data_IF_180606842382
#
_entry.id   IF_180606842382
#
_cell.length_a   1.000
_cell.length_b   1.000
_cell.length_c   1.000
_cell.angle_alpha   90.00
_cell.angle_beta   90.00
_cell.angle_gamma   90.00
#
_symmetry.space_group_name_H-M   'P 1'
#
loop_
_entity.id
_entity.type
_entity.pdbx_description
1 polymer ?
#
# COMPACT_ATOMS: atom_id res chain seq x y z
N UNK A 1 -16.15 -3.89 -9.91
CA UNK A 1 -15.12 -3.50 -10.20
C UNK A 1 -15.29 -4.42 -12.05
N UNK A 2 -15.49 -3.59 -13.57
CA UNK A 2 -15.48 -4.27 -14.13
C UNK A 2 -14.00 -4.46 -15.05
N UNK A 3 -13.67 -4.52 -16.26
CA UNK A 3 -12.44 -4.66 -17.17
C UNK A 3 -11.91 -3.13 -17.00
N UNK A 4 -11.19 -2.82 -16.74
CA UNK A 4 -10.50 -1.77 -16.27
C UNK A 4 -9.32 -1.10 -17.56
N UNK A 5 -9.95 -0.10 -18.04
CA UNK A 5 -9.23 0.45 -19.04
C UNK A 5 -10.10 -0.15 -20.74
N UNK A 6 -11.09 -0.58 -20.37
CA UNK A 6 -11.57 -0.68 -21.61
C UNK A 6 -13.17 -0.94 -21.69
N UNK A 7 -13.27 0.39 -22.40
CA UNK A 7 -14.73 0.81 -22.51
C UNK A 7 -15.29 0.43 -24.06
N UNK A 8 -15.72 -0.37 -24.36
CA UNK A 8 -16.64 -0.51 -25.33
C UNK A 8 -17.81 0.30 -26.13
N UNK A 9 -18.51 0.46 -24.90
CA UNK A 9 -19.56 1.32 -25.05
C UNK A 9 -19.71 2.93 -23.43
N UNK A 10 -20.17 4.33 -23.81
CA UNK A 10 -20.49 5.01 -22.69
C UNK A 10 -20.78 4.59 -21.33
N UNK A 11 -21.85 3.15 -21.09
CA UNK A 11 -22.16 2.64 -19.97
C UNK A 11 -20.89 2.01 -19.20
N UNK A 12 -20.08 1.63 -20.42
CA UNK A 12 -18.51 0.18 -19.38
C UNK A 12 -18.19 1.73 -18.85
N UNK A 13 -18.45 2.34 -17.61
CA UNK A 13 -17.66 2.96 -16.52
C UNK A 13 -16.36 2.32 -15.69
N UNK A 14 -15.46 2.92 -15.47
CA UNK A 14 -14.61 2.47 -14.08
C UNK A 14 -14.01 3.84 -13.53
N UNK A 15 -12.99 3.88 -12.64
CA UNK A 15 -12.64 5.30 -11.62
C UNK A 15 -11.86 5.96 -13.33
N UNK A 16 -11.04 5.47 -14.11
CA UNK A 16 -10.36 6.32 -15.06
C UNK A 16 -11.29 7.03 -15.53
N UNK A 17 -12.21 7.13 -16.37
CA UNK A 17 -13.77 7.53 -16.90
C UNK A 17 -14.10 8.78 -15.79
N UNK A 18 -14.32 8.11 -14.77
CA UNK A 18 -14.96 8.93 -13.52
C UNK A 18 -13.67 10.31 -13.04
N UNK A 19 -12.75 9.69 -13.28
CA UNK A 19 -11.66 11.00 -13.18
C UNK A 19 -11.79 11.39 -14.18
N UNK A 20 -11.90 10.97 -15.29
CA UNK A 20 -12.26 11.85 -17.19
C UNK A 20 -12.96 13.33 -16.72
N UNK A 21 -14.23 12.48 -16.57
CA UNK A 21 -15.61 13.08 -16.36
C UNK A 21 -15.78 14.12 -15.13
N UNK A 22 -14.96 14.19 -13.99
CA UNK A 22 -14.76 14.79 -12.97
C UNK A 22 -13.47 16.20 -13.26
N UNK A 23 -12.82 15.98 -14.14
CA UNK A 23 -11.78 16.85 -14.65
C UNK A 23 -12.45 17.98 -15.18
N UNK A 24 -13.09 17.16 -16.50
CA UNK A 24 -13.99 17.99 -17.48
C UNK A 24 -15.05 18.89 -16.71
N UNK A 25 -15.37 18.26 -15.46
CA UNK A 25 -16.99 18.97 -14.93
C UNK A 25 -15.88 19.99 -14.04
N UNK A 26 -14.58 20.12 -13.08
CA UNK A 26 -14.37 21.31 -12.42
C UNK A 26 -13.45 22.17 -13.46
N UNK A 27 -12.71 21.95 -14.82
CA UNK A 27 -12.48 22.78 -15.52
C UNK A 27 -13.59 23.62 -16.15
N UNK A 28 -14.92 23.37 -16.38
CA UNK A 28 -15.82 23.72 -16.43
C UNK A 28 -16.72 24.82 -15.73
N UNK A 29 -16.87 24.02 -14.54
CA UNK A 29 -17.81 24.76 -13.49
C UNK A 29 -17.17 24.64 -12.18
N UNK A 30 -16.14 24.24 -11.75
CA UNK A 30 -15.34 24.74 -10.69
C UNK A 30 -14.72 25.66 -10.47
N UNK A 31 -13.92 26.19 -9.39
CA UNK A 31 -13.44 27.56 -8.93
C UNK A 31 -12.34 28.16 -10.41
N UNK A 32 -12.21 29.26 -10.61
CA UNK A 32 -11.13 29.95 -11.47
C UNK A 32 -9.74 28.94 -11.59
N UNK A 33 -10.01 28.35 -12.72
CA UNK A 33 -8.38 27.53 -12.31
C UNK A 33 -7.90 28.06 -14.06
N UNK A 34 -6.17 27.08 -13.94
CA UNK A 34 -5.22 27.65 -15.48
C UNK A 34 -5.35 26.27 -15.97
N UNK A 35 -6.26 25.07 -16.06
CA UNK A 35 -6.42 23.95 -17.08
C UNK A 35 -5.43 23.29 -16.58
N UNK A 36 -4.97 23.55 -15.38
CA UNK A 36 -4.04 21.74 -14.89
C UNK A 36 -4.27 21.26 -13.21
N UNK A 37 -4.58 19.89 -13.48
CA UNK A 37 -5.01 19.45 -12.40
C UNK A 37 -3.86 18.41 -11.53
N UNK A 38 -3.62 18.36 -10.72
CA UNK A 38 -3.13 17.43 -9.38
C UNK A 38 -3.93 16.60 -9.10
N UNK A 39 -4.05 15.46 -8.32
CA UNK A 39 -4.41 14.56 -7.94
C UNK A 39 -3.07 14.10 -6.76
N UNK A 40 -3.74 13.81 -5.63
CA UNK A 40 -3.39 13.14 -4.90
C UNK A 40 -4.33 12.22 -4.00
N UNK A 41 -3.19 11.43 -3.11
CA UNK A 41 -4.39 10.41 -2.19
C UNK A 41 -3.19 9.13 -1.59
N UNK A 42 -3.95 8.86 -0.63
CA UNK A 42 -3.00 7.82 0.51
C UNK A 42 -4.15 6.76 0.86
N UNK A 43 -3.38 5.89 0.58
CA UNK A 43 -4.54 4.44 0.42
C UNK A 43 -5.44 4.10 -0.39
N UNK A 44 -7.14 3.65 -0.20
CA UNK A 44 -7.70 3.69 -1.13
C UNK A 44 -8.21 4.59 -1.99
N UNK A 45 -7.65 6.50 -1.31
CA UNK A 45 -7.52 7.54 -2.32
C UNK A 45 -6.44 7.10 -3.35
N UNK A 46 -5.50 6.52 -2.70
CA UNK A 46 -4.00 6.30 -3.26
C UNK A 46 -4.55 5.20 -4.51
N UNK A 47 -5.24 4.59 -4.23
CA UNK A 47 -6.14 3.73 -5.52
C UNK A 47 -6.90 4.01 -6.38
N UNK A 48 -7.78 5.15 -6.14
CA UNK A 48 -8.50 6.21 -6.84
C UNK A 48 -7.25 7.23 -7.81
N UNK A 49 -6.13 7.29 -7.21
CA UNK A 49 -4.94 8.57 -7.79
C UNK A 49 -3.93 7.12 -8.62
N UNK A 50 -4.10 6.32 -8.68
CA UNK A 50 -3.42 4.97 -9.34
C UNK A 50 -4.66 4.75 -10.52
N UNK A 51 -5.82 4.69 -10.50
CA UNK A 51 -6.93 4.71 -11.58
C UNK A 51 -7.17 6.06 -12.14
N UNK A 52 -7.19 6.95 -11.31
CA UNK A 52 -7.01 8.61 -11.98
C UNK A 52 -5.81 8.32 -13.28
N UNK A 53 -4.33 8.28 -12.95
CA UNK A 53 -4.11 7.75 -14.59
C UNK A 53 -4.31 6.97 -15.47
N UNK A 54 -4.91 6.46 -15.32
CA UNK A 54 -5.71 5.84 -16.49
C UNK A 54 -6.63 6.53 -17.35
N UNK A 55 -7.24 7.22 -17.16
CA UNK A 55 -7.92 8.75 -17.81
C UNK A 55 -6.91 9.10 -18.73
N UNK A 56 -5.67 9.41 -18.59
CA UNK A 56 -5.14 9.87 -19.39
C UNK A 56 -5.60 11.12 -19.88
N UNK A 57 -6.32 11.98 -19.05
CA UNK A 57 -6.43 13.62 -19.03
C UNK A 57 -5.56 14.60 -19.24
N UNK A 58 -5.86 15.15 -20.36
CA UNK A 58 -4.67 15.98 -20.97
C UNK A 58 -4.65 17.29 -20.12
N UNK A 59 -5.39 17.54 -18.90
CA UNK A 59 -5.31 18.39 -18.39
C UNK A 59 -4.76 18.00 -16.59
N UNK A 60 -4.56 16.31 -16.63
CA UNK A 60 -3.74 15.93 -15.25
C UNK A 60 -2.55 16.03 -15.83
N UNK A 61 -1.59 16.93 -14.72
CA UNK A 61 -0.37 16.87 -14.79
C UNK A 61 0.81 16.40 -13.56
N UNK A 62 0.10 15.75 -12.60
CA UNK A 62 0.91 15.61 -11.87
C UNK A 62 -0.13 14.61 -10.88
N UNK A 63 -0.17 13.71 -10.41
CA UNK A 63 -0.09 12.51 -9.54
C UNK A 63 0.81 12.16 -8.79
N UNK A 64 0.03 11.68 -7.46
CA UNK A 64 0.81 11.12 -6.47
C UNK A 64 -0.14 10.13 -5.52
N UNK A 65 0.52 8.97 -6.00
CA UNK A 65 -0.70 7.70 -5.71
C UNK A 65 0.50 7.51 -4.40
N UNK A 66 0.04 7.59 -3.15
CA UNK A 66 0.51 7.28 -2.05
C UNK A 66 0.36 6.15 -1.12
N UNK A 67 0.92 5.23 -0.17
CA UNK A 67 0.18 3.74 -0.18
C UNK A 67 -0.70 3.68 -0.73
N UNK A 68 -0.62 3.58 -2.29
CA UNK A 68 -2.11 3.28 -3.01
C UNK A 68 -2.10 1.74 -2.83
N UNK A 69 -3.32 1.11 -2.50
CA UNK A 69 -3.84 0.18 -2.66
C UNK A 69 -4.14 -0.60 -3.84
N UNK A 70 -3.14 -1.27 -5.04
CA UNK A 70 -2.74 -1.62 -5.58
C UNK A 70 -2.93 -2.83 -6.75
N UNK A 71 -2.73 -3.56 -5.21
CA UNK A 71 -3.71 -5.82 -5.75
C UNK A 71 -4.01 -5.79 -4.12
N UNK A 72 -5.36 -6.00 -4.10
CA UNK A 72 -5.82 -5.87 -2.92
C UNK A 72 -5.99 -7.58 -2.51
N UNK A 73 -5.36 -8.53 -3.44
CA UNK A 73 -5.22 -9.85 -2.93
C UNK A 73 -3.65 -10.11 -2.21
N UNK A 74 -3.12 -8.89 -2.75
CA UNK A 74 -1.67 -9.35 -2.62
C UNK A 74 -0.68 -7.70 -1.34
N UNK A 75 -1.43 -7.45 -1.04
CA UNK A 75 -1.75 -6.10 -0.35
C UNK A 75 -2.66 -6.10 1.05
N UNK A 76 -4.22 -5.82 0.91
CA UNK A 76 -4.79 -5.45 2.08
C UNK A 76 -5.48 -6.51 3.01
N UNK A 77 -5.88 -7.71 1.78
CA UNK A 77 -6.73 -8.62 1.96
C UNK A 77 -5.79 -9.73 1.97
N UNK A 78 -4.69 -9.91 1.82
CA UNK A 78 -3.75 -11.51 1.92
C UNK A 78 -2.59 -10.68 1.32
N UNK A 79 -1.98 -11.40 2.33
CA UNK A 79 -0.33 -11.36 2.40
C UNK A 79 0.48 -12.82 1.94
N UNK A 80 0.92 -12.85 0.84
CA UNK A 80 1.67 -13.86 0.60
C UNK A 80 0.67 -15.57 0.79
N UNK A 81 -0.95 -15.16 0.52
CA UNK A 81 -1.99 -16.36 0.57
C UNK A 81 -3.00 -16.24 1.99
N UNK A 82 -1.89 -15.87 2.73
CA UNK A 82 -2.51 -15.86 4.21
C UNK A 82 -3.65 -14.49 3.95
N UNK A 83 -5.28 -14.59 4.90
CA UNK A 83 -6.14 -13.66 5.08
C UNK A 83 -6.39 -12.44 6.29
N UNK A 84 -5.66 -11.12 5.54
CA UNK A 84 -5.57 -10.06 6.60
C UNK A 84 -6.87 -9.90 7.57
N UNK A 85 -7.49 -11.14 8.22
CA UNK A 85 -8.86 -11.01 9.08
C UNK A 85 -8.82 -9.71 9.75
N UNK A 86 -7.69 -9.20 10.32
CA UNK A 86 -8.32 -8.33 11.30
C UNK A 86 -8.78 -6.63 10.31
N UNK A 87 -7.81 -6.52 9.73
CA UNK A 87 -7.63 -5.19 8.79
C UNK A 87 -8.98 -5.74 7.96
N UNK A 88 -8.70 -6.06 7.10
CA UNK A 88 -10.08 -6.47 6.20
C UNK A 88 -11.39 -6.78 6.71
N UNK A 89 -11.55 -7.17 8.27
CA UNK A 89 -12.93 -6.82 8.69
C UNK A 89 -12.86 -5.59 9.23
N UNK A 90 -12.04 -5.30 10.03
CA UNK A 90 -12.03 -3.21 10.64
C UNK A 90 -12.60 -2.55 9.51
N UNK A 91 -11.52 -2.70 8.44
CA UNK A 91 -11.77 -1.93 7.41
C UNK A 91 -13.29 -2.21 6.63
N UNK A 92 -13.93 -3.35 6.16
CA UNK A 92 -14.83 -3.48 5.92
C UNK A 92 -16.11 -3.00 6.55
N UNK A 93 -16.10 -3.20 7.96
CA UNK A 93 -17.09 -2.70 8.83
C UNK A 93 -17.03 -1.10 9.13
N UNK A 94 -16.71 -0.57 8.32
CA UNK A 94 -16.84 1.15 8.16
C UNK A 94 -17.04 1.44 6.56
N UNK A 95 -16.06 1.16 6.24
CA UNK A 95 -15.90 1.44 4.56
C UNK A 95 -16.79 0.95 3.56
N UNK A 96 -16.96 -0.64 3.79
CA UNK A 96 -17.80 -1.67 3.25
C UNK A 96 -19.82 -1.49 3.45
N UNK A 97 -20.22 -0.09 4.55
CA UNK A 97 -21.21 0.09 4.30
C UNK A 97 -22.64 0.89 3.37
N UNK A 98 -23.43 0.08 2.81
CA UNK A 98 -24.17 0.65 1.97
C UNK A 98 -24.48 2.49 2.33
N UNK A 99 -23.93 3.34 0.99
CA UNK A 99 -24.85 4.28 1.27
C UNK A 99 -25.47 4.52 0.07
N UNK A 100 -26.96 4.66 0.27
CA UNK A 100 -27.99 4.50 -0.85
C UNK A 100 -28.03 6.03 -1.08
N UNK A 101 -27.56 7.02 -0.63
CA UNK A 101 -27.78 8.25 -0.81
C UNK A 101 -26.39 8.98 -0.60
N UNK A 102 -26.05 10.08 -1.00
CA UNK A 102 -24.89 10.96 -0.85
C UNK A 102 -25.22 11.60 0.85
N UNK A 103 -24.29 11.18 1.75
CA UNK A 103 -24.25 11.30 3.04
C UNK A 103 -22.90 11.74 3.22
N UNK A 104 -23.01 12.96 4.97
CA UNK A 104 -21.41 13.39 5.28
C UNK A 104 -21.32 12.83 7.18
N UNK A 105 -22.45 11.72 7.21
CA UNK A 105 -22.23 11.06 8.38
C UNK A 105 -21.83 9.72 8.09
N UNK A 106 -20.99 9.09 8.71
CA UNK A 106 -20.27 7.82 8.56
C UNK A 106 -21.01 6.95 9.52
N UNK A 107 -21.77 6.14 8.97
CA UNK A 107 -22.73 5.10 9.87
C UNK A 107 -22.07 4.32 11.24
N UNK A 108 -22.28 4.37 11.88
CA UNK A 108 -21.79 3.16 13.39
C UNK A 108 -21.61 1.91 13.03
N UNK A 109 -20.34 1.64 12.78
CA UNK A 109 -20.00 -0.02 12.93
C UNK A 109 -20.74 -0.93 13.92
N UNK A 110 -20.60 -2.27 13.79
CA UNK A 110 -21.37 -3.00 14.82
C UNK A 110 -19.93 -2.74 15.94
N UNK A 111 -20.30 -2.56 17.30
CA UNK A 111 -18.89 -2.53 18.06
C UNK A 111 -18.56 -4.03 18.41
N UNK A 112 -17.12 -4.10 18.44
CA UNK A 112 -16.61 -5.55 19.11
C UNK A 112 -16.33 -5.55 20.47
N UNK A 113 -17.26 -6.80 21.03
CA UNK A 113 -17.64 -6.86 22.68
C UNK A 113 -16.34 -6.98 23.41
N UNK A 114 -14.73 -6.75 22.71
CA UNK A 114 -14.04 -6.61 23.73
C UNK A 114 -12.85 -6.02 22.70
N UNK A 115 -11.74 -4.77 23.80
CA UNK A 115 -10.50 -4.12 23.35
C UNK A 115 -9.75 -5.17 22.79
N UNK A 116 -9.66 -6.23 23.28
CA UNK A 116 -8.93 -7.41 23.14
C UNK A 116 -9.28 -8.09 21.65
N UNK A 117 -8.28 -7.80 20.65
CA UNK A 117 -8.85 -8.08 19.24
C UNK A 117 -8.20 -9.35 18.66
N UNK A 118 -6.98 -9.82 19.92
CA UNK A 118 -6.03 -11.76 20.00
C UNK A 118 -7.13 -12.46 20.73
N UNK A 119 -7.99 -12.26 21.64
CA UNK A 119 -9.27 -12.81 22.61
C UNK A 119 -10.53 -13.00 21.09
N UNK A 120 -10.75 -11.77 20.33
CA UNK A 120 -11.68 -11.66 19.76
C UNK A 120 -11.70 -13.17 18.29
N UNK A 121 -10.76 -12.64 17.76
CA UNK A 121 -9.84 -12.87 16.89
C UNK A 121 -10.48 -14.81 16.96
N UNK A 122 -9.49 -15.14 18.18
CA UNK A 122 -9.63 -16.38 18.40
C UNK A 122 -10.55 -17.08 18.64
N UNK A 123 -11.90 -16.46 19.54
CA UNK A 123 -13.10 -16.68 19.45
C UNK A 123 -14.01 -16.41 18.31
N UNK A 124 -13.69 -16.17 17.75
CA UNK A 124 -14.43 -15.95 16.35
C UNK A 124 -14.39 -17.03 15.31
N UNK A 125 -13.47 -17.98 15.80
CA UNK A 125 -13.76 -19.23 15.07
C UNK A 125 -13.38 -18.97 13.51
N UNK A 126 -14.31 -20.19 12.37
CA UNK A 126 -14.08 -20.25 11.20
C UNK A 126 -15.18 -18.83 10.71
N UNK A 127 -14.12 -18.38 9.67
CA UNK A 127 -14.52 -17.22 8.83
C UNK A 127 -15.43 -16.63 8.43
N UNK A 128 -16.72 -17.52 8.14
CA UNK A 128 -17.97 -17.30 7.94
C UNK A 128 -18.42 -16.50 9.51
N UNK A 129 -18.29 -17.06 10.62
CA UNK A 129 -19.44 -16.78 11.42
C UNK A 129 -18.76 -15.14 11.56
N UNK A 130 -17.85 -14.37 10.74
CA UNK A 130 -17.92 -12.74 10.44
C UNK A 130 -19.75 -12.22 10.36
N UNK A 131 -19.96 -13.25 8.80
CA UNK A 131 -21.12 -12.56 8.12
C UNK A 131 -22.31 -13.24 9.08
N UNK A 132 -22.25 -14.33 9.66
CA UNK A 132 -23.20 -15.08 10.69
C UNK A 132 -23.39 -14.32 11.69
N UNK A 133 -22.44 -13.84 12.83
CA UNK A 133 -22.75 -13.38 13.83
C UNK A 133 -22.40 -11.35 13.93
N UNK A 134 -21.96 -10.72 12.92
CA UNK A 134 -21.68 -9.63 12.90
C UNK A 134 -22.17 -8.46 11.25
N UNK A 135 -22.14 -9.50 10.27
CA UNK A 135 -21.72 -8.72 9.40
C UNK A 135 -23.51 -8.65 8.70
N UNK A 136 -24.47 -10.17 8.78
CA UNK A 136 -25.50 -10.18 8.49
C UNK A 136 -25.93 -10.29 6.93
N UNK A 137 -25.16 -10.21 5.93
CA UNK A 137 -25.19 -9.95 4.95
C UNK A 137 -25.04 -8.46 4.36
N UNK A 138 -25.07 -7.41 5.63
CA UNK A 138 -25.22 -6.35 5.37
C UNK A 138 -23.92 -5.74 4.39
N UNK A 139 -22.61 -6.29 3.87
CA UNK A 139 -21.68 -5.81 3.39
C UNK A 139 -21.21 -6.49 1.92
N UNK A 140 -21.79 -6.31 1.08
CA UNK A 140 -21.80 -7.32 -0.61
C UNK A 140 -19.87 -7.12 -0.50
N UNK A 141 -19.11 -6.31 -0.22
CA UNK A 141 -17.87 -6.15 -0.93
C UNK A 141 -17.01 -7.91 0.22
N UNK A 142 -17.29 -7.73 1.53
CA UNK A 142 -16.91 -8.66 2.46
C UNK A 142 -17.20 -10.52 1.94
N UNK A 143 -18.67 -10.29 1.41
CA UNK A 143 -19.30 -11.36 1.01
C UNK A 143 -18.66 -11.77 -0.48
N UNK A 144 -17.89 -10.53 -0.95
CA UNK A 144 -17.38 -11.15 -2.76
C UNK A 144 -16.19 -11.63 -2.31
N UNK A 145 -15.35 -10.93 -1.33
CA UNK A 145 -13.96 -10.88 -1.27
C UNK A 145 -13.62 -12.83 -0.38
N UNK A 146 -14.40 -13.37 0.46
CA UNK A 146 -14.55 -14.48 1.41
C UNK A 146 -15.41 -15.94 0.42
N UNK A 147 -15.55 -15.11 -1.12
CA UNK A 147 -16.18 -16.29 -1.44
C UNK A 147 -14.40 -15.91 -2.83
N UNK A 148 -14.07 -15.52 -2.57
CA UNK A 148 -12.62 -15.68 -3.67
C UNK A 148 -11.01 -16.13 -2.90
N UNK A 149 -11.31 -16.94 -2.22
CA UNK A 149 -9.74 -17.50 -1.56
C UNK A 149 -8.41 -17.27 -1.70
N UNK A 150 -8.23 -17.18 -3.15
CA UNK A 150 -7.25 -17.63 -4.08
C UNK A 150 -7.09 -16.32 -4.95
N UNK A 151 -5.96 -16.53 -5.67
CA UNK A 151 -5.73 -15.47 -7.09
C UNK A 151 -6.77 -15.86 -7.92
N UNK A 152 -7.71 -16.10 -8.10
CA UNK A 152 -8.29 -15.79 -9.19
C UNK A 152 -8.92 -14.62 -10.20
N UNK A 153 -10.00 -15.10 -11.34
CA UNK A 153 -10.12 -13.73 -12.23
C UNK A 153 -10.61 -12.55 -11.33
N UNK A 154 -11.09 -13.20 -10.32
CA UNK A 154 -12.09 -11.90 -9.61
C UNK A 154 -10.64 -10.95 -9.16
N UNK A 155 -9.64 -11.15 -8.71
CA UNK A 155 -8.73 -10.56 -8.43
C UNK A 155 -8.08 -9.56 -9.34
N UNK A 156 -7.74 -10.85 -10.33
CA UNK A 156 -7.30 -10.56 -11.40
C UNK A 156 -7.60 -9.19 -12.25
N UNK A 157 -8.69 -9.22 -12.33
CA UNK A 157 -9.81 -8.07 -13.07
C UNK A 157 -9.33 -6.63 -12.50
N UNK A 158 -9.13 -6.95 -11.28
CA UNK A 158 -9.13 -5.20 -10.42
C UNK A 158 -7.59 -4.83 -10.33
N UNK A 159 -6.90 -6.12 -10.45
CA UNK A 159 -4.97 -5.14 -10.25
C UNK A 159 -5.26 -4.36 -11.88
N UNK A 160 -4.41 -2.91 -11.47
CA UNK A 160 -4.16 -1.65 -12.22
C UNK A 160 -3.17 -1.83 -13.09
N UNK A 161 -2.06 -2.60 -12.58
CA UNK A 161 -0.69 -2.75 -12.81
C UNK A 161 -0.50 -2.89 -14.61
N UNK A 162 -1.17 -4.07 -15.37
CA UNK A 162 -1.55 -4.55 -16.28
C UNK A 162 -1.51 -3.29 -17.44
N UNK A 163 -2.14 -2.24 -16.51
CA UNK A 163 -2.92 -0.98 -17.64
C UNK A 163 -2.54 0.32 -17.28
N UNK A 164 -1.05 0.46 -16.34
CA UNK A 164 -0.59 1.36 -16.25
C UNK A 164 0.58 1.91 -17.24
N UNK A 165 0.12 1.75 -18.51
CA UNK A 165 0.92 2.39 -19.77
C UNK A 165 0.29 3.65 -20.41
N UNK A 166 1.04 4.24 -20.95
CA UNK A 166 1.07 5.30 -21.95
C UNK A 166 0.66 6.40 -20.91
N UNK A 167 1.18 6.63 -19.75
CA UNK A 167 0.85 7.43 -18.80
C UNK A 167 1.17 8.97 -19.51
N UNK A 168 0.37 10.48 -18.95
CA UNK A 168 0.65 11.59 -19.68
C UNK A 168 0.91 12.34 -18.30
N UNK A 169 0.79 12.16 -17.31
CA UNK A 169 0.84 12.72 -15.81
C UNK A 169 2.17 12.15 -15.73
N UNK A 170 2.86 13.62 -14.81
CA UNK A 170 4.20 13.13 -13.71
C UNK A 170 3.48 12.03 -12.76
N UNK A 171 4.40 11.36 -12.30
CA UNK A 171 4.01 10.63 -10.85
C UNK A 171 4.98 10.64 -9.94
N UNK A 172 4.78 10.85 -8.62
CA UNK A 172 5.29 10.98 -7.33
C UNK A 172 4.93 9.31 -6.72
N UNK A 173 5.43 8.56 -6.72
CA UNK A 173 4.76 7.44 -5.89
C UNK A 173 5.37 7.40 -4.33
N UNK A 174 4.42 7.25 -3.12
CA UNK A 174 5.06 7.91 -1.54
C UNK A 174 4.67 6.95 -0.83
N UNK A 175 5.50 6.46 0.14
CA UNK A 175 5.18 5.32 0.83
C UNK A 175 6.27 5.17 2.29
N UNK A 176 5.85 4.37 2.85
CA UNK A 176 6.67 3.91 4.31
C UNK A 176 7.39 2.93 4.78
N UNK A 177 8.42 2.54 5.41
CA UNK A 177 9.32 1.32 5.72
C UNK A 177 8.02 0.41 7.01
N UNK A 178 7.22 1.24 7.72
CA UNK A 178 6.67 0.54 8.37
C UNK A 178 4.97 0.56 8.17
N UNK A 179 4.71 0.73 6.77
CA UNK A 179 3.29 1.07 6.31
C UNK A 179 2.77 -0.85 6.44
N UNK A 180 1.57 -0.67 7.38
CA UNK A 180 1.40 -2.30 7.50
C UNK A 180 -0.02 -3.02 6.55
N UNK A 181 -0.16 -1.79 5.72
CA UNK A 181 -1.30 -1.87 5.03
C UNK A 181 -1.15 -2.03 3.47
N UNK A 182 -0.28 -1.19 2.91
CA UNK A 182 0.25 -0.88 1.32
C UNK A 182 1.42 -1.12 1.31
N UNK A 183 2.18 -1.55 1.54
CA UNK A 183 3.69 -1.78 1.49
C UNK A 183 3.88 -2.03 0.23
N UNK A 184 3.15 -3.60 -0.26
CA UNK A 184 3.20 -3.94 -1.32
C UNK A 184 3.06 -2.87 -2.70
N UNK A 185 1.93 -2.78 -2.61
CA UNK A 185 1.29 -1.69 -3.73
C UNK A 185 1.88 -0.27 -4.13
N UNK A 186 2.66 -0.13 -3.14
CA UNK A 186 3.56 1.09 -3.19
C UNK A 186 4.73 0.97 -3.95
N UNK A 187 5.11 0.10 -3.73
CA UNK A 187 6.77 -0.85 -4.30
C UNK A 187 6.55 -0.91 -5.54
N UNK A 188 4.99 -1.83 -5.82
CA UNK A 188 4.62 -2.67 -7.45
C UNK A 188 4.44 -1.41 -8.31
N UNK A 189 3.49 -0.50 -7.45
CA UNK A 189 3.08 0.55 -8.51
C UNK A 189 4.07 1.44 -9.11
N UNK A 190 5.25 1.77 -8.07
CA UNK A 190 6.12 2.45 -8.68
C UNK A 190 7.30 1.77 -10.00
N UNK A 191 7.38 0.23 -10.31
CA UNK A 191 8.02 -0.82 -10.40
C UNK A 191 7.40 -0.88 -11.59
N UNK A 192 6.09 -1.12 -11.57
CA UNK A 192 5.02 -1.19 -12.86
C UNK A 192 5.26 0.14 -13.80
N UNK A 193 5.02 1.30 -13.07
CA UNK A 193 5.03 2.93 -13.98
C UNK A 193 6.48 2.84 -14.56
N UNK A 194 7.91 2.60 -13.81
CA UNK A 194 9.31 2.40 -14.36
C UNK A 194 9.35 1.53 -15.84
N UNK A 195 8.57 0.22 -15.53
CA UNK A 195 9.28 -0.73 -16.42
C UNK A 195 8.07 -0.32 -17.66
N UNK A 196 7.02 0.23 -17.66
CA UNK A 196 5.81 0.49 -18.58
C UNK A 196 5.77 1.48 -19.15
N UNK A 197 6.23 2.96 -18.75
CA UNK A 197 6.48 4.01 -19.41
C UNK A 197 7.90 4.16 -19.21
N UNK A 198 8.49 4.27 -20.13
CA UNK A 198 10.46 4.81 -20.19
C UNK A 198 10.52 6.61 -20.99
N UNK A 199 10.97 6.73 -19.95
CA UNK A 199 11.35 8.17 -19.75
C UNK A 199 9.87 9.34 -19.49
N UNK A 200 8.87 8.69 -18.76
CA UNK A 200 8.30 9.51 -18.16
C UNK A 200 8.82 9.96 -16.55
N UNK A 201 8.44 10.96 -16.30
CA UNK A 201 8.85 11.89 -14.68
C UNK A 201 7.71 10.74 -14.09
N UNK A 202 8.58 9.74 -13.06
CA UNK A 202 8.22 8.89 -11.94
C UNK A 202 9.12 9.38 -10.99
N UNK A 203 8.83 9.19 -9.65
CA UNK A 203 9.46 9.45 -8.68
C UNK A 203 8.98 8.70 -7.52
N UNK A 204 10.08 8.62 -6.31
CA UNK A 204 9.65 7.87 -5.55
C UNK A 204 10.49 8.08 -4.61
N UNK A 205 9.41 7.87 -3.37
CA UNK A 205 9.56 9.18 -1.76
C UNK A 205 9.38 7.68 -0.89
N UNK A 206 10.30 6.91 -0.25
CA UNK A 206 9.98 5.88 1.25
C UNK A 206 10.42 6.57 2.62
N UNK A 207 9.81 6.75 3.74
CA UNK A 207 9.75 7.15 4.30
C UNK A 207 9.97 6.27 5.51
N UNK A 208 9.96 6.58 7.15
CA UNK A 208 10.17 5.70 8.03
C UNK A 208 8.56 5.50 8.50
N UNK A 209 7.50 5.84 7.72
CA UNK A 209 6.31 6.01 8.43
C UNK A 209 5.29 4.72 8.17
N UNK A 210 4.25 4.80 9.30
CA UNK A 210 3.01 3.87 9.49
C UNK A 210 2.63 3.95 8.16
N UNK A 211 1.26 3.41 7.81
CA UNK A 211 0.12 3.62 6.82
C UNK A 211 -0.51 4.83 6.74
N UNK A 212 -0.01 6.04 5.89
CA UNK A 212 -0.92 7.12 6.22
C UNK A 212 -0.16 8.56 6.90
N UNK A 213 0.98 8.25 7.68
CA UNK A 213 1.75 8.69 8.70
C UNK A 213 2.57 9.92 8.29
N UNK A 214 2.54 10.19 7.33
CA UNK A 214 3.46 11.25 6.47
C UNK A 214 2.15 12.49 6.14
N UNK A 215 0.70 12.04 6.42
CA UNK A 215 0.00 13.56 6.39
C UNK A 215 -1.07 13.57 7.66
N UNK A 216 -0.61 12.85 8.52
CA UNK A 216 -0.98 13.03 10.09
C UNK A 216 -0.27 12.89 11.28
N UNK A 217 1.01 13.27 11.15
CA UNK A 217 1.72 13.66 12.09
C UNK A 217 3.42 13.56 11.78
N UNK A 218 3.86 14.18 12.93
CA UNK A 218 5.35 14.34 12.04
C UNK A 218 6.73 13.44 11.54
N UNK A 219 6.03 12.16 11.96
CA UNK A 219 6.66 10.80 11.78
C UNK A 219 8.32 10.65 12.72
N UNK A 220 8.05 11.11 13.77
CA UNK A 220 9.25 10.72 14.55
C UNK A 220 9.32 9.69 15.08
N UNK A 221 8.28 9.17 15.10
CA UNK A 221 8.38 7.97 15.95
C UNK A 221 7.49 6.85 15.39
N UNK A 222 7.78 5.38 15.48
CA UNK A 222 6.82 4.26 15.43
C UNK A 222 7.15 3.59 16.50
N UNK A 223 6.26 3.19 16.84
CA UNK A 223 6.49 2.44 18.45
C UNK A 223 7.69 2.78 19.35
N UNK A 224 8.79 1.98 19.56
CA UNK A 224 9.74 2.02 20.44
C UNK A 224 10.95 2.95 19.63
N UNK A 225 10.98 3.23 18.46
CA UNK A 225 11.88 3.82 17.03
C UNK A 225 11.87 5.13 17.19
N UNK A 226 12.89 5.83 17.07
CA UNK A 226 12.81 7.55 17.13
C UNK A 226 13.67 7.99 15.94
N UNK A 227 13.25 8.45 14.96
CA UNK A 227 13.24 8.72 13.56
C UNK A 227 14.21 9.96 13.33
N UNK A 228 13.88 10.99 14.36
CA UNK A 228 14.56 12.36 14.42
C UNK A 228 13.49 13.45 14.50
N UNK A 229 13.65 14.68 14.07
CA UNK A 229 12.74 16.03 13.75
C UNK A 229 12.43 15.73 12.41
N UNK A 230 10.70 15.66 12.58
CA UNK A 230 9.81 15.94 11.83
C UNK A 230 10.31 15.22 10.32
N UNK A 231 10.94 14.52 9.72
CA UNK A 231 10.55 13.93 8.32
C UNK A 231 9.70 13.56 7.92
N UNK A 232 8.32 13.69 8.11
CA UNK A 232 6.92 13.72 7.32
C UNK A 232 6.88 15.43 6.67
N UNK A 233 7.44 16.73 7.59
CA UNK A 233 7.17 17.86 7.15
C UNK A 233 8.26 18.10 6.47
N UNK A 234 9.30 17.26 6.43
CA UNK A 234 10.89 17.81 5.27
C UNK A 234 10.06 17.12 4.43
N UNK A 235 9.52 16.22 3.96
CA UNK A 235 9.24 15.49 3.18
C UNK A 235 7.79 16.37 2.18
N UNK A 236 6.61 17.12 2.82
CA UNK A 236 6.17 17.73 2.50
C UNK A 236 6.68 18.97 2.01
N UNK A 237 7.47 19.49 2.44
CA UNK A 237 8.13 20.59 1.78
C UNK A 237 9.19 20.58 0.79
N UNK A 238 10.11 19.59 0.92
CA UNK A 238 11.20 19.57 -0.09
C UNK A 238 11.03 18.93 -1.30
N UNK A 239 9.65 17.59 -1.32
CA UNK A 239 9.26 17.20 -2.31
C UNK A 239 8.62 17.31 -2.91
N UNK A 240 6.92 16.99 -1.97
CA UNK A 240 5.89 16.91 -2.46
C UNK A 240 4.99 18.64 -2.86
N UNK A 241 5.50 19.07 -2.10
CA UNK A 241 4.85 20.54 -2.58
C UNK A 241 5.48 21.10 -3.66
N UNK A 242 6.60 21.14 -3.77
CA UNK A 242 7.49 21.62 -4.69
C UNK A 242 6.99 20.49 -6.15
N UNK A 243 7.22 19.24 -6.33
CA UNK A 243 6.78 18.50 -6.75
C UNK A 243 5.47 18.98 -7.70
N UNK A 244 4.55 19.26 -6.56
CA UNK A 244 2.56 19.77 -7.45
C UNK A 244 2.81 21.17 -7.90
N UNK A 245 3.91 22.20 -7.11
CA UNK A 245 3.87 23.36 -7.56
C UNK A 245 4.81 23.35 -8.94
N UNK A 246 5.77 22.65 -9.06
CA UNK A 246 6.38 22.57 -10.56
C UNK A 246 5.50 22.23 -11.86
N UNK A 247 4.27 21.19 -11.55
CA UNK A 247 3.83 20.62 -12.50
C UNK A 247 2.74 21.89 -12.79
N UNK A 248 1.56 22.38 -11.78
CA UNK A 248 0.72 22.81 -11.45
C UNK A 248 0.95 24.65 -11.38
N UNK A 249 1.44 25.21 -11.25
CA UNK A 249 1.88 26.43 -10.93
C UNK A 249 3.01 27.23 -11.77
N UNK A 250 4.05 26.60 -11.95
CA UNK A 250 5.47 27.35 -13.13
C UNK A 250 5.07 27.35 -14.40
N UNK A 251 6.18 28.36 -14.91
CA UNK A 251 5.40 28.60 -16.29
C UNK A 251 6.36 27.67 -16.99
N UNK A 252 7.31 26.87 -16.89
CA UNK A 252 7.77 25.54 -17.10
C UNK A 252 7.31 24.71 -16.86
N UNK A 253 6.02 23.98 -16.72
CA UNK A 253 6.03 22.47 -16.14
C UNK A 253 7.03 21.42 -15.98
N UNK A 254 7.73 20.61 -14.70
CA UNK A 254 8.62 19.86 -14.96
C UNK A 254 9.95 20.17 -14.44
N UNK A 255 10.37 21.88 -14.70
CA UNK A 255 11.52 22.12 -15.28
C UNK A 255 12.48 21.61 -13.67
N UNK A 256 11.55 22.26 -13.25
CA UNK A 256 12.34 21.76 -11.44
C UNK A 256 12.65 20.80 -11.21
N UNK A 257 11.82 19.88 -11.25
CA UNK A 257 11.74 18.46 -10.68
C UNK A 257 12.64 17.33 -11.76
N UNK A 258 13.28 17.73 -12.99
CA UNK A 258 14.02 17.58 -13.65
C UNK A 258 15.39 17.33 -12.51
N UNK A 259 15.57 18.17 -12.06
CA UNK A 259 16.41 18.20 -11.27
C UNK A 259 16.49 17.37 -9.56
N UNK A 260 15.64 16.58 -9.47
CA UNK A 260 15.15 15.96 -8.46
C UNK A 260 15.83 14.39 -8.27
N UNK A 261 16.06 13.77 -7.39
CA UNK A 261 16.53 12.51 -7.92
C UNK A 261 15.31 11.52 -7.70
N UNK A 262 15.51 10.36 -8.91
CA UNK A 262 14.45 9.54 -9.07
C UNK A 262 13.57 8.93 -7.71
N UNK A 263 14.98 8.65 -6.88
CA UNK A 263 13.95 8.12 -5.34
C UNK A 263 15.24 8.93 -4.21
N UNK A 264 14.02 9.34 -3.37
CA UNK A 264 14.40 9.80 -1.49
C UNK A 264 13.87 8.61 -0.64
N UNK A 265 15.05 8.20 -0.35
CA UNK A 265 14.46 7.16 0.64
C UNK A 265 15.33 7.53 2.22
N UNK A 266 14.38 7.18 3.15
CA UNK A 266 15.01 7.84 5.22
C UNK A 266 15.81 5.95 5.56
N UNK A 267 16.99 6.63 5.98
CA UNK A 267 17.85 5.61 6.22
C UNK A 267 17.67 5.58 7.79
N UNK A 268 16.52 4.53 7.66
CA UNK A 268 16.03 4.48 9.78
C UNK A 268 17.45 4.32 10.09
N UNK A 269 18.73 3.74 10.17
CA UNK A 269 19.71 3.32 10.71
C UNK A 269 20.45 4.68 11.52
N UNK A 270 20.78 5.66 10.23
CA UNK A 270 21.27 6.76 9.99
C UNK A 270 20.42 7.77 10.56
N UNK A 271 19.37 7.89 10.52
CA UNK A 271 18.06 8.82 10.32
C UNK A 271 17.89 10.09 9.57
N UNK A 272 18.39 9.46 8.59
CA UNK A 272 18.66 10.85 7.54
C UNK A 272 17.80 10.40 6.10
N UNK A 273 17.43 11.56 5.18
CA UNK A 273 17.12 11.25 4.00
C UNK A 273 18.43 10.76 2.61
N UNK A 274 18.21 9.83 1.75
CA UNK A 274 19.41 9.22 0.52
C UNK A 274 18.18 9.01 -0.10
N UNK A 275 19.35 9.97 -1.15
CA UNK A 275 19.00 10.07 -2.82
C UNK A 275 19.90 8.84 -3.53
N UNK A 276 18.49 8.82 -4.32
CA UNK A 276 19.23 7.73 -5.71
C UNK A 276 19.14 8.11 -7.00
N UNK A 277 19.85 7.87 -8.03
CA UNK A 277 19.66 7.97 -9.77
C UNK A 277 18.55 6.73 -10.19
N UNK A 278 18.19 5.81 -9.46
CA UNK A 278 17.36 4.87 -9.15
C UNK A 278 16.78 3.70 -7.92
N UNK A 279 15.61 3.27 -8.32
CA UNK A 279 15.27 2.14 -7.24
C UNK A 279 14.68 1.22 -8.03
N UNK A 280 15.46 -0.22 -6.68
CA UNK A 280 16.38 0.42 -6.47
C UNK A 280 18.27 0.40 -6.65
N UNK A 281 18.50 0.72 -5.86
CA UNK A 281 19.77 1.76 -5.72
C UNK A 281 20.98 0.54 -6.91
N UNK A 282 21.20 0.80 -7.87
CA UNK A 282 22.23 0.27 -8.83
C UNK A 282 23.21 -0.39 -8.26
N UNK A 283 23.89 -0.20 -7.08
CA UNK A 283 24.73 -0.80 -6.47
C UNK A 283 24.49 -1.72 -5.63
N UNK A 284 23.22 -2.01 -5.50
CA UNK A 284 22.91 -3.15 -4.32
C UNK A 284 23.07 -4.46 -4.77
N UNK A 285 23.54 -5.03 -4.42
CA UNK A 285 23.87 -6.58 -4.25
C UNK A 285 22.94 -7.48 -3.28
N UNK A 286 22.31 -8.23 -4.08
CA UNK A 286 22.11 -9.48 -3.45
C UNK A 286 22.32 -10.24 -2.59
N UNK A 287 22.28 -10.63 -0.92
CA UNK A 287 23.40 -11.45 -0.10
C UNK A 287 22.35 -12.41 0.67
N UNK A 288 22.67 -13.69 0.44
CA UNK A 288 21.68 -14.61 1.35
C UNK A 288 22.47 -14.40 2.86
N UNK A 289 21.61 -14.05 3.72
CA UNK A 289 22.06 -14.67 5.04
C UNK A 289 21.27 -16.23 5.67
N UNK A 290 22.24 -17.20 6.04
CA UNK A 290 21.69 -18.09 6.41
C UNK A 290 22.19 -18.52 7.76
N UNK A 291 20.78 -19.59 7.93
CA UNK A 291 20.61 -20.17 9.11
C UNK A 291 21.79 -20.96 9.65
N UNK A 292 22.06 -20.75 11.03
CA UNK A 292 23.47 -21.73 11.64
C UNK A 292 23.25 -22.26 13.08
N UNK A 293 23.62 -23.74 13.18
CA UNK A 293 23.34 -24.00 14.66
C UNK A 293 23.36 -23.34 15.87
N UNK A 294 22.41 -23.98 16.55
CA UNK A 294 22.45 -22.70 17.77
C UNK A 294 21.35 -21.60 17.74
N UNK A 295 20.95 -21.21 16.42
CA UNK A 295 19.96 -20.11 15.80
C UNK A 295 20.92 -19.19 15.37
N UNK A 296 22.29 -19.79 14.76
CA UNK A 296 23.16 -18.59 14.31
C UNK A 296 22.49 -18.36 12.94
N UNK A 297 22.79 -16.93 12.45
CA UNK A 297 23.25 -16.45 11.26
C UNK A 297 24.41 -15.72 10.76
N UNK A 298 24.42 -16.25 9.30
CA UNK A 298 25.86 -16.19 8.93
C UNK A 298 25.77 -15.53 7.03
N UNK A 299 26.42 -14.96 6.99
CA UNK A 299 26.61 -14.98 4.81
C UNK A 299 27.15 -16.33 3.98
N UNK A 300 27.75 -16.87 5.36
CA UNK A 300 28.65 -17.91 4.81
C UNK A 300 27.64 -19.42 4.85
N UNK A 301 27.61 -19.80 3.58
CA UNK A 301 27.12 -21.08 3.40
C UNK A 301 27.46 -22.35 4.60
N UNK A 302 26.33 -22.95 5.33
CA UNK A 302 26.69 -23.81 6.24
C UNK A 302 27.56 -24.69 5.65
N UNK A 303 28.97 -25.20 6.24
CA UNK A 303 29.83 -26.36 6.15
C UNK A 303 29.07 -27.62 6.77
N UNK A 304 28.84 -28.56 6.16
CA UNK A 304 29.05 -29.90 6.82
C UNK A 304 30.09 -30.50 7.70
N UNK A 305 30.12 -30.58 8.51
CA UNK A 305 31.28 -30.60 9.98
C UNK A 305 31.14 -31.87 10.80
N UNK A 306 32.27 -31.53 11.65
CA UNK A 306 31.84 -33.30 12.67
C UNK A 306 32.03 -32.49 14.05
N UNK A 307 31.29 -30.87 14.52
CA UNK A 307 31.22 -30.67 14.97
C UNK A 307 29.94 -30.27 15.29
N UNK A 308 28.70 -30.96 14.95
CA UNK A 308 27.75 -30.83 14.53
C UNK A 308 26.64 -31.43 15.38
N UNK A 309 26.27 -30.45 15.83
CA UNK A 309 24.77 -31.38 16.95
C UNK A 309 23.69 -32.10 16.15
N UNK A 310 24.11 -33.53 15.98
CA UNK A 310 22.80 -34.40 14.91
C UNK A 310 22.47 -35.18 16.38
N UNK A 311 20.89 -35.06 15.62
CA UNK A 311 20.14 -36.29 16.09
C UNK A 311 20.76 -37.47 15.62
N UNK A 312 20.56 -38.63 16.40
CA UNK A 312 21.44 -40.21 15.74
C UNK A 312 20.14 -40.39 14.37
N UNK A 313 20.43 -40.74 13.43
CA UNK A 313 19.40 -41.34 12.16
C UNK A 313 18.98 -39.79 11.50
N UNK A 314 19.47 -38.49 11.42
CA UNK A 314 19.54 -37.53 10.93
C UNK A 314 20.56 -37.20 10.56
N UNK A 315 20.34 -37.13 9.13
CA UNK A 315 22.01 -36.78 7.74
C UNK A 315 21.49 -34.98 7.52
N UNK A 316 20.55 -34.00 7.87
CA UNK A 316 20.75 -32.97 8.14
C UNK A 316 20.24 -32.25 9.44
N UNK A 317 20.65 -30.66 8.79
CA UNK A 317 19.95 -29.87 9.64
C UNK A 317 18.58 -29.30 10.23
N UNK A 318 18.25 -29.69 11.36
CA UNK A 318 16.61 -28.90 11.36
C UNK A 318 16.37 -28.07 13.06
N UNK A 319 15.48 -27.19 12.61
CA UNK A 319 15.00 -26.60 13.72
C UNK A 319 13.49 -27.19 13.36
N UNK A 320 12.59 -27.28 14.93
CA UNK A 320 11.60 -27.83 15.46
C UNK A 320 10.96 -27.11 15.89
N UNK A 321 9.52 -26.89 15.78
CA UNK A 321 8.60 -25.74 17.01
C UNK A 321 7.30 -26.57 16.84
N UNK A 322 6.22 -26.50 17.54
CA UNK A 322 4.96 -26.87 17.78
C UNK A 322 4.23 -25.60 17.06
N UNK A 323 3.34 -25.55 16.61
CA UNK A 323 2.20 -24.61 15.41
C UNK A 323 1.05 -24.87 16.28
N UNK A 324 0.54 -24.79 17.34
CA UNK A 324 -0.91 -24.82 18.08
C UNK A 324 -1.92 -23.85 17.24
N UNK A 325 -3.24 -24.20 16.67
CA UNK A 325 -3.69 -23.38 16.40
C UNK A 325 -4.75 -22.47 17.62
N UNK A 326 -4.95 -23.48 18.08
CA UNK A 326 -5.28 -22.57 19.92
C UNK A 326 -4.43 -21.69 21.01
N UNK A 327 -3.08 -21.61 20.07
CA UNK A 327 -2.43 -20.47 20.81
C UNK A 327 -1.42 -19.77 19.80
N UNK A 328 -2.01 -19.12 18.42
CA UNK A 328 -1.54 -18.48 17.79
C UNK A 328 -0.40 -17.62 18.66
N UNK A 329 1.06 -17.14 17.62
CA UNK A 329 1.80 -16.11 18.38
C UNK A 329 1.07 -15.21 17.94
N UNK A 330 0.48 -14.01 19.24
CA UNK A 330 0.21 -12.78 19.05
C UNK A 330 1.50 -11.94 18.08
N UNK A 331 0.64 -10.78 17.32
CA UNK A 331 1.07 -10.20 16.46
C UNK A 331 2.19 -8.84 17.34
N UNK A 332 1.45 -8.91 18.55
CA UNK A 332 1.77 -7.68 19.50
C UNK A 332 2.02 -7.78 20.61
N UNK A 333 2.75 -6.90 21.53
CA UNK A 333 2.82 -7.35 23.08
C UNK A 333 1.49 -6.58 23.54
N UNK A 334 0.61 -5.65 22.93
CA UNK A 334 -0.26 -4.89 23.43
C UNK A 334 -1.63 -5.45 23.19
N UNK A 335 -2.41 -5.02 24.15
CA UNK A 335 -3.86 -5.35 23.87
C UNK A 335 -4.90 -3.85 22.94
N UNK A 336 -5.07 -4.53 21.47
CA UNK A 336 -5.37 -3.95 20.72
C UNK A 336 -6.51 -4.32 20.03
N UNK A 337 -8.15 -3.53 19.56
CA UNK A 337 -8.39 -3.98 18.96
C UNK A 337 -8.70 -4.51 17.47
N UNK A 338 -7.62 -3.82 16.96
CA UNK A 338 -6.87 -3.91 15.17
C UNK A 338 -5.42 -4.00 15.47
N UNK A 339 -4.68 -4.29 14.05
CA UNK A 339 -3.90 -4.75 13.76
C UNK A 339 -2.90 -3.76 13.60
N UNK A 340 -3.21 -2.61 13.95
CA UNK A 340 -2.36 -1.35 13.63
C UNK A 340 -2.71 -0.33 14.84
#
# INVERSE_FOLDING_TARGET
IGALAQHPTKQAVDEGTDTFDTIEYLLKKGPRNNGRVGQLGISYPGFYTTMGLLSRHPALKAASPQAPVTDWFWDDDHHNGAYFLTGTMGFWNDFGQPRPQPTAHYPDGPQMPTPDGYAFYQQLGPLKNVDERYFHGRYKHWNDLVAHPNYDAFWQARNPRPHLRDLKAAVLVVGGFNDAEDLFGTLNTYQTIEKQNPGLSNRFVFGPWVHGGWSNGPGEMVGNVAYGPSPSLWYQQNIEAPFFKSYLKDDQPGAAIAALPEATVFEGGLNRWRTFDAWPPKAAQEKTLYFHQGGGLDFRAPTSGLDELRVAGVNFDFDQFLSDPAQPVPYTEATAPSMT
#
